data_IF_546531355031
#
_entry.id   IF_546531355031
#
_cell.length_a   1.000
_cell.length_b   1.000
_cell.length_c   1.000
_cell.angle_alpha   90.00
_cell.angle_beta   90.00
_cell.angle_gamma   90.00
#
_symmetry.space_group_name_H-M   'P 1'
#
loop_
_entity.id
_entity.type
_entity.pdbx_description
1 polymer ?
#
# COMPACT_ATOMS: atom_id res chain seq x y z
N UNK A 1 -2.74 0.13 10.52
CA UNK A 1 -3.26 0.16 11.56
C UNK A 1 -2.21 -0.02 12.77
N UNK A 2 -2.70 -1.59 12.79
CA UNK A 2 -2.11 -2.09 13.55
C UNK A 2 -0.78 -1.72 14.26
N UNK A 3 0.73 -1.81 13.06
CA UNK A 3 2.05 -1.49 13.38
C UNK A 3 2.17 0.19 13.26
N UNK A 4 1.30 0.75 13.00
CA UNK A 4 1.31 2.60 12.82
C UNK A 4 0.56 2.96 14.48
N UNK A 5 -0.05 2.34 14.70
CA UNK A 5 -0.23 2.18 16.42
C UNK A 5 0.55 2.25 17.05
N UNK A 6 1.75 0.77 17.26
CA UNK A 6 2.83 1.00 18.02
C UNK A 6 3.76 2.05 17.39
N UNK A 7 4.08 2.38 16.36
CA UNK A 7 4.77 3.63 15.85
C UNK A 7 4.52 4.82 16.85
N UNK A 8 3.13 5.36 16.28
CA UNK A 8 2.74 6.11 17.38
C UNK A 8 2.78 6.33 18.83
N UNK A 9 2.55 4.84 19.30
CA UNK A 9 2.76 4.64 21.05
C UNK A 9 3.88 4.88 21.36
N UNK A 10 5.22 4.35 20.51
CA UNK A 10 6.60 4.88 20.16
C UNK A 10 6.99 6.01 20.42
N UNK A 11 6.28 6.72 19.85
CA UNK A 11 6.82 8.16 19.62
C UNK A 11 6.06 9.42 19.86
N UNK A 12 4.19 9.30 20.52
CA UNK A 12 3.49 10.10 20.41
C UNK A 12 3.29 10.22 21.93
N UNK A 13 2.49 11.14 22.35
CA UNK A 13 2.32 11.52 24.12
C UNK A 13 0.95 10.65 24.04
N UNK A 14 0.07 10.40 23.26
CA UNK A 14 -1.07 10.01 23.46
C UNK A 14 -1.65 8.26 23.16
N UNK A 15 -2.17 8.07 23.78
CA UNK A 15 -2.71 6.49 23.67
C UNK A 15 -3.57 6.34 22.34
N UNK A 16 -3.27 5.85 21.43
CA UNK A 16 -4.25 5.56 20.14
C UNK A 16 -4.72 4.33 20.17
N UNK A 17 -5.90 3.64 20.33
CA UNK A 17 -6.37 2.63 20.44
C UNK A 17 -7.17 2.24 18.66
N UNK A 18 -7.18 1.79 17.90
CA UNK A 18 -7.66 1.50 16.49
C UNK A 18 -9.30 0.57 17.49
N UNK A 19 -9.87 1.23 17.12
CA UNK A 19 -11.37 0.93 16.93
C UNK A 19 -12.15 -0.38 16.14
N UNK A 20 -11.00 -0.24 14.76
CA UNK A 20 -11.98 -0.17 13.36
C UNK A 20 -11.95 -2.10 13.34
N UNK A 21 -11.51 -2.81 14.42
CA UNK A 21 -11.76 -3.95 14.20
C UNK A 21 -12.67 -4.30 14.97
N UNK A 22 -13.89 -5.25 14.55
CA UNK A 22 -15.28 -5.93 15.22
C UNK A 22 -14.42 -6.57 16.76
N UNK A 23 -15.39 -7.18 17.94
CA UNK A 23 -15.13 -7.86 18.78
C UNK A 23 -14.68 -9.22 18.38
N UNK A 24 -15.28 -9.87 17.26
CA UNK A 24 -14.51 -11.21 16.66
C UNK A 24 -13.47 -11.55 16.36
N UNK A 25 -12.10 -10.58 16.00
CA UNK A 25 -11.14 -10.17 15.81
C UNK A 25 -10.27 -10.11 17.33
N UNK A 26 -9.50 -11.76 17.62
CA UNK A 26 -8.81 -11.71 18.24
C UNK A 26 -7.35 -11.73 17.97
N UNK A 27 -6.61 -10.36 18.57
CA UNK A 27 -5.19 -9.73 18.84
C UNK A 27 -4.60 -10.41 19.81
N UNK A 28 -3.44 -11.49 18.94
CA UNK A 28 -2.22 -11.63 20.40
C UNK A 28 -0.85 -11.05 19.53
N UNK A 29 0.01 -10.50 21.03
CA UNK A 29 1.03 -10.09 20.56
C UNK A 29 2.22 -10.96 21.14
N UNK A 30 3.36 -11.15 20.45
CA UNK A 30 4.36 -11.77 21.34
C UNK A 30 5.70 -10.68 21.44
N UNK A 31 6.15 -10.61 22.05
CA UNK A 31 7.18 -9.42 22.37
C UNK A 31 8.80 -10.44 22.86
N UNK A 32 9.72 -10.43 22.00
CA UNK A 32 10.88 -11.41 22.25
C UNK A 32 12.07 -10.36 22.40
N UNK A 33 13.05 -10.26 22.57
CA UNK A 33 14.01 -9.29 22.59
C UNK A 33 14.42 -8.38 21.87
N UNK A 34 13.75 -9.09 20.56
CA UNK A 34 14.61 -7.88 19.15
C UNK A 34 13.04 -7.90 18.35
N UNK A 35 12.13 -8.54 18.24
CA UNK A 35 10.82 -8.79 17.56
C UNK A 35 9.46 -8.14 18.38
N UNK A 36 8.91 -7.75 17.40
CA UNK A 36 7.49 -7.71 17.75
C UNK A 36 6.53 -8.63 16.42
N UNK A 37 6.11 -9.88 17.67
CA UNK A 37 4.83 -10.28 16.83
C UNK A 37 3.47 -10.19 17.25
N UNK A 38 2.77 -9.70 15.94
CA UNK A 38 1.61 -9.97 15.92
C UNK A 38 0.60 -11.39 15.09
N UNK A 39 -0.17 -11.59 16.15
CA UNK A 39 -1.40 -12.22 15.15
C UNK A 39 -2.64 -11.93 15.58
N UNK A 40 -3.38 -11.55 13.88
CA UNK A 40 -4.67 -11.21 13.98
C UNK A 40 -5.46 -12.36 13.33
N UNK A 41 -6.17 -13.05 14.27
CA UNK A 41 -7.23 -14.26 13.79
C UNK A 41 -8.66 -13.44 13.87
N UNK A 42 -9.04 -14.05 12.53
CA UNK A 42 -10.40 -13.50 12.28
C UNK A 42 -11.55 -15.21 12.71
N UNK A 43 -10.60 -16.07 12.98
CA UNK A 43 -11.71 -17.32 13.24
C UNK A 43 -12.47 -17.67 11.97
N UNK A 44 -13.32 -18.25 12.54
CA UNK A 44 -14.19 -19.05 11.28
C UNK A 44 -14.84 -17.86 10.25
N UNK A 45 -14.95 -16.65 10.65
CA UNK A 45 -15.50 -16.04 10.17
C UNK A 45 -15.96 -14.78 10.67
N UNK A 46 -15.73 -13.34 10.55
CA UNK A 46 -15.79 -12.36 11.51
C UNK A 46 -15.83 -10.78 10.29
N UNK A 47 -17.14 -10.80 10.45
CA UNK A 47 -17.78 -9.55 9.29
C UNK A 47 -17.08 -8.53 10.01
N UNK A 48 -17.11 -7.14 8.93
CA UNK A 48 -16.72 -6.08 9.07
C UNK A 48 -17.56 -5.04 9.40
N UNK A 49 -17.33 -4.02 10.13
CA UNK A 49 -18.53 -2.69 9.78
C UNK A 49 -19.08 -2.44 7.89
N UNK A 50 -18.07 -2.80 7.37
CA UNK A 50 -17.86 -2.59 6.08
C UNK A 50 -18.63 -3.47 5.15
N UNK A 51 -19.53 -4.46 6.01
CA UNK A 51 -19.96 -6.00 5.58
C UNK A 51 -19.45 -7.14 4.58
N UNK A 52 -18.24 -6.79 4.56
CA UNK A 52 -17.24 -8.06 4.28
C UNK A 52 -16.58 -9.02 5.35
N UNK A 53 -16.55 -10.34 5.15
CA UNK A 53 -16.36 -10.98 6.30
C UNK A 53 -15.02 -11.96 5.74
N UNK A 54 -14.26 -11.63 7.07
CA UNK A 54 -12.78 -12.36 6.61
C UNK A 54 -12.76 -13.78 7.63
N UNK A 55 -12.01 -14.54 7.21
CA UNK A 55 -11.46 -15.66 8.13
C UNK A 55 -10.10 -15.93 8.03
N UNK A 56 -9.65 -16.95 8.98
CA UNK A 56 -8.03 -17.32 9.45
C UNK A 56 -7.41 -16.04 10.13
N UNK A 57 -6.07 -16.22 9.29
CA UNK A 57 -5.08 -15.53 10.33
C UNK A 57 -3.88 -14.62 9.65
N UNK A 58 -3.89 -13.24 10.23
CA UNK A 58 -2.93 -12.64 9.41
C UNK A 58 -1.83 -12.27 10.42
N UNK A 59 -0.45 -12.97 9.96
CA UNK A 59 0.79 -12.35 10.76
C UNK A 59 1.12 -11.56 10.78
N UNK A 60 1.71 -10.96 11.54
CA UNK A 60 2.64 -9.71 11.51
C UNK A 60 4.18 -9.74 11.86
N UNK A 61 5.03 -9.31 11.78
CA UNK A 61 6.49 -9.00 12.42
C UNK A 61 7.34 -7.59 12.10
N UNK A 62 7.90 -7.23 13.08
CA UNK A 62 8.82 -5.97 12.77
C UNK A 62 9.55 -5.74 14.11
N UNK A 63 11.07 -5.27 13.73
CA UNK A 63 11.80 -5.00 14.91
C UNK A 63 11.08 -4.28 15.78
N UNK A 64 11.57 -4.79 17.24
CA UNK A 64 11.08 -4.15 18.41
C UNK A 64 11.32 -2.76 18.70
N UNK A 65 12.82 -2.33 18.02
CA UNK A 65 13.60 -1.13 18.19
C UNK A 65 12.92 -0.32 17.07
N UNK A 66 11.97 0.32 17.11
CA UNK A 66 11.70 1.45 16.12
C UNK A 66 12.38 2.83 16.27
N UNK A 67 13.58 2.90 16.42
CA UNK A 67 14.36 3.82 16.31
C UNK A 67 15.56 3.19 15.49
N UNK A 68 15.63 2.40 14.87
CA UNK A 68 16.75 1.69 14.23
C UNK A 68 16.65 2.57 12.51
N UNK A 69 17.86 2.66 12.35
CA UNK A 69 17.83 3.20 10.74
C UNK A 69 17.03 2.54 9.71
N UNK A 70 16.72 1.44 9.66
CA UNK A 70 16.20 -0.18 9.18
C UNK A 70 15.04 -0.64 9.62
N UNK A 71 14.14 -0.80 9.58
CA UNK A 71 13.24 -1.76 10.20
C UNK A 71 12.21 -2.06 9.12
N UNK A 72 11.98 -3.90 9.18
CA UNK A 72 11.35 -4.19 8.16
C UNK A 72 10.15 -4.74 8.62
N UNK A 73 8.57 -4.45 8.18
CA UNK A 73 7.70 -5.08 8.59
C UNK A 73 7.18 -6.26 7.34
N UNK A 74 6.95 -7.36 7.75
CA UNK A 74 6.56 -8.57 7.43
C UNK A 74 4.78 -8.94 7.69
N UNK A 75 4.44 -9.55 6.30
CA UNK A 75 3.12 -10.02 6.20
C UNK A 75 2.94 -11.27 5.83
N UNK A 76 2.67 -12.10 6.42
CA UNK A 76 2.03 -13.40 5.78
C UNK A 76 0.46 -14.10 6.38
N UNK A 77 -0.05 -14.72 5.41
CA UNK A 77 -1.57 -15.06 5.64
C UNK A 77 -1.41 -16.77 6.10
N UNK A 78 -2.62 -16.84 7.16
CA UNK A 78 -2.42 -18.41 7.13
C UNK A 78 -3.89 -18.81 7.10
N UNK A 79 -4.53 -19.76 6.03
CA UNK A 79 -5.86 -20.03 5.95
C UNK A 79 -6.48 -18.85 5.95
N UNK A 80 -6.49 -17.81 5.36
CA UNK A 80 -7.65 -16.56 4.92
C UNK A 80 -7.87 -16.67 3.96
N UNK A 81 -9.46 -15.76 4.16
CA UNK A 81 -10.17 -15.22 3.62
C UNK A 81 -10.93 -14.44 3.57
N UNK A 82 -11.04 -14.11 2.20
CA UNK A 82 -12.15 -12.40 2.13
C UNK A 82 -13.51 -12.92 1.17
N UNK A 83 -14.52 -12.69 1.94
CA UNK A 83 -15.56 -13.15 1.57
C UNK A 83 -15.72 -14.19 0.62
N UNK A 84 -15.15 -15.21 1.06
CA UNK A 84 -15.14 -16.56 1.08
C UNK A 84 -13.45 -16.85 -0.17
N UNK A 85 -13.69 -16.14 -0.89
CA UNK A 85 -12.00 -16.19 -1.82
C UNK A 85 -10.84 -15.91 -1.10
N UNK A 86 -10.34 -17.68 -1.04
CA UNK A 86 -9.35 -17.81 -0.47
C UNK A 86 -7.78 -16.58 -1.06
N UNK A 87 -7.11 -16.05 0.10
CA UNK A 87 -6.06 -15.41 -0.22
C UNK A 87 -4.66 -15.84 0.43
N UNK A 88 -3.47 -16.08 -0.58
CA UNK A 88 -2.56 -16.66 0.05
C UNK A 88 -1.53 -15.78 -0.47
N UNK A 89 -0.14 -15.35 0.34
CA UNK A 89 1.01 -14.62 -0.03
C UNK A 89 1.57 -13.82 1.05
N UNK A 90 2.18 -13.12 0.83
CA UNK A 90 3.01 -12.13 1.95
C UNK A 90 3.15 -10.84 1.24
N UNK A 91 3.54 -10.09 1.72
CA UNK A 91 4.15 -9.04 2.14
C UNK A 91 5.24 -8.29 2.72
N UNK A 92 6.62 -7.18 2.57
CA UNK A 92 6.90 -6.73 3.06
C UNK A 92 7.18 -5.18 3.09
N UNK A 93 7.57 -4.72 4.19
CA UNK A 93 7.67 -3.17 4.12
C UNK A 93 8.90 -2.56 4.47
N UNK A 94 10.65 -2.59 3.64
CA UNK A 94 11.16 -1.93 4.46
C UNK A 94 11.45 -0.52 4.52
N UNK A 95 11.66 0.35 6.02
CA UNK A 95 11.20 1.50 6.39
C UNK A 95 12.88 1.97 6.81
N UNK A 96 12.87 3.02 5.92
CA UNK A 96 14.54 3.90 6.23
C UNK A 96 14.56 4.87 6.62
N UNK A 97 14.88 5.37 7.64
CA UNK A 97 14.89 6.93 8.37
C UNK A 97 15.75 7.98 7.06
N UNK A 98 16.76 7.31 6.27
CA UNK A 98 17.18 7.98 5.69
C UNK A 98 17.78 7.24 4.71
N UNK A 99 17.20 7.89 3.34
CA UNK A 99 18.49 7.25 1.81
C UNK A 99 19.08 7.82 1.79
N UNK A 100 20.05 7.20 0.73
CA UNK A 100 21.60 7.96 -0.39
C UNK A 100 21.23 9.82 -0.05
N UNK A 101 20.05 10.19 -0.47
CA UNK A 101 19.76 11.59 -0.40
C UNK A 101 19.15 12.46 1.17
N UNK A 102 19.56 11.53 2.02
CA UNK A 102 18.76 11.42 3.32
C UNK A 102 17.35 11.72 3.82
N UNK A 103 16.94 11.27 2.86
CA UNK A 103 15.07 11.40 2.71
C UNK A 103 14.62 9.84 3.24
N UNK A 104 13.69 10.13 4.36
CA UNK A 104 12.82 8.93 4.61
C UNK A 104 12.06 8.01 3.28
N UNK A 105 12.48 7.19 3.15
CA UNK A 105 11.91 6.03 2.32
C UNK A 105 11.02 4.89 3.30
N UNK A 106 10.70 4.43 2.67
CA UNK A 106 9.82 2.78 2.52
C UNK A 106 9.62 2.51 1.10
N UNK A 107 10.16 1.17 0.80
CA UNK A 107 10.01 -0.09 0.18
C UNK A 107 9.01 -1.13 0.25
N UNK A 108 8.01 -1.03 -0.40
CA UNK A 108 6.71 -2.16 0.12
C UNK A 108 6.78 -3.64 -1.35
N UNK A 109 6.99 -4.12 -1.35
CA UNK A 109 6.76 -5.51 -1.84
C UNK A 109 6.06 -6.33 -1.32
N UNK A 110 5.19 -7.11 -2.25
CA UNK A 110 3.98 -7.91 -2.35
C UNK A 110 3.72 -8.65 -3.48
N UNK A 111 3.15 -10.03 -2.80
CA UNK A 111 2.75 -10.99 -3.56
C UNK A 111 1.82 -11.79 -3.27
N UNK A 112 0.45 -11.77 -3.81
CA UNK A 112 -0.64 -12.69 -3.43
C UNK A 112 -1.21 -13.57 -5.00
N UNK A 113 -2.08 -14.52 -4.18
CA UNK A 113 -3.13 -15.01 -4.81
C UNK A 113 -4.14 -15.38 -4.23
N UNK A 114 -5.04 -14.98 -5.17
CA UNK A 114 -6.43 -15.29 -4.99
C UNK A 114 -7.57 -16.70 -5.81
N UNK A 115 -7.63 -17.40 -5.05
CA UNK A 115 -8.56 -18.38 -5.58
C UNK A 115 -10.02 -18.49 -4.83
N UNK A 116 -11.59 -17.79 -6.06
CA UNK A 116 -12.81 -18.22 -5.80
C UNK A 116 -13.35 -19.95 -5.37
N UNK A 117 -14.57 -19.59 -4.89
CA UNK A 117 -15.20 -20.98 -4.62
C UNK A 117 -14.99 -21.95 -6.09
N UNK A 118 -15.49 -21.42 -7.31
CA UNK A 118 -15.97 -22.15 -8.67
C UNK A 118 -13.99 -22.12 -9.26
N UNK A 119 -13.39 -22.03 -8.57
CA UNK A 119 -11.95 -22.97 -8.81
C UNK A 119 -11.00 -21.45 -10.04
N UNK A 120 -11.79 -20.22 -10.20
CA UNK A 120 -10.88 -19.04 -10.66
C UNK A 120 -10.14 -18.59 -9.79
N UNK A 121 -8.57 -18.40 -10.52
CA UNK A 121 -7.71 -17.16 -9.76
C UNK A 121 -7.19 -16.06 -10.23
N UNK A 122 -6.45 -15.36 -9.52
CA UNK A 122 -6.17 -14.24 -9.47
C UNK A 122 -5.17 -13.97 -8.76
N UNK A 123 -3.81 -13.34 -9.35
CA UNK A 123 -2.63 -12.63 -8.81
C UNK A 123 -2.01 -11.55 -8.85
N UNK A 124 -1.38 -10.69 -7.66
CA UNK A 124 -0.90 -9.74 -7.78
C UNK A 124 0.45 -9.79 -7.35
N UNK A 125 1.03 -9.02 -8.19
CA UNK A 125 2.85 -8.78 -7.47
C UNK A 125 2.92 -7.22 -7.85
N UNK A 126 3.34 -6.34 -6.63
CA UNK A 126 3.56 -5.48 -6.25
C UNK A 126 5.41 -4.97 -5.57
N UNK A 127 5.73 -3.55 -6.30
CA UNK A 127 7.30 -3.17 -5.76
C UNK A 127 6.73 -1.83 -5.98
N UNK A 128 6.79 -1.02 -3.94
CA UNK A 128 6.59 0.32 -4.75
C UNK A 128 7.51 1.30 -3.34
N UNK A 129 8.23 2.25 -4.16
CA UNK A 129 8.87 3.01 -3.37
C UNK A 129 8.29 3.89 -2.90
N UNK A 130 8.25 4.74 -1.87
CA UNK A 130 7.38 6.40 -1.36
C UNK A 130 8.70 6.74 -0.90
N UNK A 131 9.16 7.74 -0.97
CA UNK A 131 10.39 8.96 -1.03
C UNK A 131 9.53 9.83 -0.48
N UNK A 132 9.77 10.25 0.98
CA UNK A 132 9.36 11.44 1.84
C UNK A 132 10.26 12.68 1.47
N UNK A 133 10.63 13.51 0.54
CA UNK A 133 11.57 14.99 0.00
C UNK A 133 10.83 15.81 0.50
N UNK A 134 9.90 16.51 1.05
CA UNK A 134 9.61 17.64 1.76
C UNK A 134 8.57 17.13 2.59
N UNK A 135 8.69 18.30 3.58
CA UNK A 135 8.19 18.33 5.36
C UNK A 135 8.37 17.43 6.10
N UNK A 136 9.23 16.48 6.04
CA UNK A 136 9.77 15.15 7.09
C UNK A 136 10.32 16.25 8.52
N UNK A 137 9.96 15.89 9.37
CA UNK A 137 10.39 16.56 11.09
C UNK A 137 9.38 18.16 11.30
N UNK A 138 8.92 18.82 10.18
CA UNK A 138 8.28 19.80 10.27
C UNK A 138 6.60 19.62 11.57
N UNK A 139 6.32 18.82 11.83
CA UNK A 139 5.32 18.26 12.70
C UNK A 139 3.66 18.48 11.79
N UNK A 140 3.95 19.29 10.37
CA UNK A 140 2.57 19.48 9.72
C UNK A 140 1.93 18.98 8.66
N UNK A 141 1.39 17.76 8.53
CA UNK A 141 1.39 17.06 7.22
C UNK A 141 1.20 17.68 6.15
N UNK A 142 0.26 18.70 5.86
CA UNK A 142 -0.38 19.83 4.91
C UNK A 142 1.44 20.01 3.88
N UNK A 143 2.46 20.39 4.31
CA UNK A 143 3.86 20.89 3.96
C UNK A 143 4.57 19.54 3.37
N UNK A 144 3.99 18.20 3.47
CA UNK A 144 4.53 16.91 3.04
C UNK A 144 4.84 16.74 1.34
N UNK A 145 5.77 16.43 0.89
CA UNK A 145 5.53 15.64 -0.15
C UNK A 145 6.48 14.33 -0.52
N UNK A 146 5.69 13.89 -1.17
CA UNK A 146 6.44 11.95 -1.32
C UNK A 146 6.39 12.06 -3.02
N UNK A 147 7.49 11.26 -3.16
CA UNK A 147 7.81 10.87 -4.55
C UNK A 147 6.78 9.49 -4.40
N UNK A 148 6.50 8.97 -5.40
CA UNK A 148 6.19 7.36 -5.66
C UNK A 148 6.65 6.78 -6.63
N UNK A 149 7.14 5.62 -7.27
CA UNK A 149 7.75 4.75 -7.96
C UNK A 149 7.20 3.72 -8.02
N UNK A 150 7.15 2.46 -8.89
CA UNK A 150 7.01 0.98 -8.69
C UNK A 150 6.36 0.52 -9.84
N UNK A 151 6.16 -0.52 -9.38
CA UNK A 151 5.61 -1.63 -10.60
C UNK A 151 4.72 -2.71 -9.87
N UNK A 152 3.20 -2.74 -10.80
CA UNK A 152 2.30 -3.69 -10.07
C UNK A 152 1.66 -4.57 -11.06
N UNK A 153 1.83 -5.54 -10.77
CA UNK A 153 1.45 -6.80 -12.40
C UNK A 153 -0.03 -7.38 -11.20
N UNK A 154 -1.07 -7.81 -12.27
CA UNK A 154 -2.47 -8.33 -11.74
C UNK A 154 -2.77 -8.80 -13.06
N UNK A 155 -2.96 -10.31 -12.46
CA UNK A 155 -3.38 -11.17 -13.30
C UNK A 155 -4.97 -11.79 -13.30
N UNK A 156 -5.67 -11.46 -14.24
CA UNK A 156 -7.59 -11.74 -13.50
C UNK A 156 -7.99 -12.60 -14.00
N UNK A 157 -8.96 -13.39 -13.46
CA UNK A 157 -9.48 -14.63 -13.38
C UNK A 157 -9.40 -15.17 -14.75
N UNK A 158 -9.78 -14.38 -15.69
CA UNK A 158 -9.70 -14.63 -17.24
C UNK A 158 -8.43 -14.37 -18.17
N UNK A 159 -7.19 -14.72 -16.76
CA UNK A 159 -6.21 -14.58 -17.64
C UNK A 159 -5.68 -13.18 -18.43
N UNK A 160 -6.07 -12.44 -18.43
CA UNK A 160 -5.80 -10.30 -18.56
C UNK A 160 -4.90 -10.05 -17.59
N UNK A 161 -3.70 -9.49 -17.81
CA UNK A 161 -2.63 -9.16 -17.24
C UNK A 161 -3.01 -7.99 -17.05
N UNK A 162 -2.89 -7.30 -16.41
CA UNK A 162 -2.73 -5.76 -16.29
C UNK A 162 -1.50 -5.25 -15.13
N UNK A 163 -0.86 -4.22 -15.88
CA UNK A 163 0.75 -3.81 -15.41
C UNK A 163 0.60 -2.34 -15.28
N UNK A 164 0.77 -1.31 -14.21
CA UNK A 164 1.12 -0.47 -13.67
C UNK A 164 2.57 -0.47 -13.37
N UNK A 165 3.12 0.65 -13.78
CA UNK A 165 4.58 1.01 -14.01
C UNK A 165 4.87 2.13 -13.94
N UNK A 166 5.58 2.85 -12.98
CA UNK A 166 5.82 4.00 -12.88
C UNK A 166 6.97 4.51 -14.01
N UNK A 167 6.89 5.54 -14.80
CA UNK A 167 8.12 5.73 -15.67
C UNK A 167 8.77 6.55 -15.22
N UNK A 168 8.24 7.75 -14.93
CA UNK A 168 9.00 9.27 -13.79
C UNK A 168 8.45 8.76 -12.58
N UNK A 169 9.09 9.36 -11.29
CA UNK A 169 8.50 8.94 -9.88
C UNK A 169 7.05 10.10 -10.31
N UNK A 170 5.94 9.44 -9.09
CA UNK A 170 4.31 10.30 -9.14
C UNK A 170 5.13 11.32 -8.34
N UNK A 171 4.62 12.79 -8.15
CA UNK A 171 5.02 13.44 -7.00
C UNK A 171 3.61 14.07 -6.74
N UNK A 172 3.51 13.79 -5.11
CA UNK A 172 2.50 13.22 -4.37
C UNK A 172 2.45 14.56 -3.55
N UNK A 173 2.06 15.22 -3.31
CA UNK A 173 2.48 16.97 -2.23
C UNK A 173 0.94 16.96 -1.56
N UNK A 174 0.81 16.77 0.16
CA UNK A 174 -0.56 16.36 0.57
C UNK A 174 -1.35 17.71 0.79
N UNK A 175 -1.06 18.83 0.66
CA UNK A 175 -1.69 20.00 0.13
C UNK A 175 -2.81 19.95 -0.84
N UNK A 176 -2.38 19.34 -2.26
CA UNK A 176 -3.00 18.78 -3.12
C UNK A 176 -3.47 17.42 -3.16
N UNK A 177 -4.93 17.85 -3.85
CA UNK A 177 -5.60 16.66 -4.01
C UNK A 177 -5.56 15.55 -5.01
N UNK A 178 -4.60 15.76 -5.73
CA UNK A 178 -4.03 15.16 -6.69
C UNK A 178 -2.93 15.16 -7.09
N UNK A 179 -2.03 14.00 -7.92
CA UNK A 179 -0.86 13.95 -8.13
C UNK A 179 -0.14 14.91 -8.98
N UNK A 180 0.26 15.72 -8.55
CA UNK A 180 0.90 16.76 -9.53
C UNK A 180 1.88 16.36 -10.93
N UNK A 181 2.67 15.39 -10.43
CA UNK A 181 3.35 15.63 -11.80
C UNK A 181 4.14 13.52 -11.99
N UNK A 182 4.52 13.36 -12.95
CA UNK A 182 5.26 12.47 -12.93
C UNK A 182 4.31 11.57 -13.94
N UNK A 183 4.72 10.39 -14.57
CA UNK A 183 4.12 9.68 -15.71
C UNK A 183 4.12 7.87 -14.98
N UNK A 184 3.01 7.69 -15.31
CA UNK A 184 2.42 6.13 -15.12
C UNK A 184 1.96 5.53 -16.57
N UNK A 185 2.71 4.23 -16.71
CA UNK A 185 2.45 3.42 -17.73
C UNK A 185 1.17 2.48 -17.42
N UNK A 186 0.14 1.93 -18.29
CA UNK A 186 -0.83 1.39 -17.88
C UNK A 186 -1.23 0.72 -18.36
N UNK A 187 -0.42 -0.97 -18.73
CA UNK A 187 -0.86 -1.60 -20.04
C UNK A 187 -2.27 -2.52 -19.82
N UNK A 188 -2.75 -3.14 -20.36
CA UNK A 188 -3.72 -4.67 -20.54
C UNK A 188 -3.04 -5.25 -21.88
N UNK A 189 -2.90 -6.38 -21.24
CA UNK A 189 -1.96 -7.46 -22.20
C UNK A 189 -1.22 -6.46 -23.14
N UNK A 190 -1.21 -6.48 -24.42
CA UNK A 190 -0.39 -6.00 -25.48
C UNK A 190 -0.35 -4.16 -25.60
N UNK A 191 -1.58 -3.90 -25.16
CA UNK A 191 -2.01 -2.64 -25.07
C UNK A 191 -1.34 -1.83 -24.16
N UNK A 192 -0.36 -0.79 -24.20
CA UNK A 192 0.15 0.11 -23.13
C UNK A 192 -0.40 1.42 -23.02
N UNK A 193 -1.04 2.17 -21.81
CA UNK A 193 -1.44 3.84 -22.80
C UNK A 193 -0.86 4.27 -21.34
N UNK A 194 -0.32 5.82 -21.35
CA UNK A 194 0.52 6.45 -20.65
C UNK A 194 -0.23 7.77 -19.92
N UNK A 195 -0.50 7.98 -18.86
CA UNK A 195 -0.80 9.17 -18.23
C UNK A 195 0.16 9.34 -17.54
N UNK A 196 0.29 10.90 -17.63
CA UNK A 196 1.05 12.03 -17.57
C UNK A 196 0.32 12.71 -16.51
N UNK A 197 0.97 12.95 -15.39
CA UNK A 197 -0.28 14.10 -14.31
C UNK A 197 0.54 15.34 -14.11
N UNK A 198 0.89 16.13 -14.99
CA UNK A 198 1.27 17.71 -15.63
C UNK A 198 2.85 17.68 -14.81
N UNK A 199 2.79 19.24 -14.55
CA UNK A 199 3.70 20.06 -14.38
C UNK A 199 4.44 20.47 -12.71
N UNK A 200 3.32 19.90 -11.99
CA UNK A 200 3.38 19.95 -10.80
C UNK A 200 2.20 21.29 -10.08
N UNK A 201 1.32 21.41 -11.12
CA UNK A 201 0.37 22.65 -10.66
C UNK A 201 -0.69 21.61 -10.09
N UNK A 202 -1.08 21.84 -8.73
CA UNK A 202 -2.27 21.73 -8.30
C UNK A 202 -2.76 21.84 -9.00
N UNK A 203 -4.11 20.72 -9.88
CA UNK A 203 -5.31 21.24 -11.00
C UNK A 203 -5.73 19.66 -11.28
N UNK A 204 -6.79 19.43 -11.79
CA UNK A 204 -7.25 17.75 -11.80
C UNK A 204 -7.29 17.51 -12.90
N UNK A 205 -5.98 17.75 -13.73
CA UNK A 205 -6.05 17.79 -15.11
C UNK A 205 -4.76 16.73 -15.17
N UNK A 206 -4.67 15.40 -16.34
CA UNK A 206 -3.42 15.11 -16.78
C UNK A 206 -3.96 14.72 -18.06
N UNK A 207 -2.35 14.02 -18.82
CA UNK A 207 -2.47 13.77 -20.18
C UNK A 207 -2.88 12.24 -20.48
N UNK A 208 -3.74 11.39 -21.06
CA UNK A 208 -4.27 10.12 -21.39
C UNK A 208 -3.58 10.18 -22.87
N UNK A 209 -2.38 9.38 -23.05
CA UNK A 209 -1.55 9.10 -24.41
C UNK A 209 -2.27 7.76 -24.48
N UNK A 210 -3.22 7.18 -25.38
CA UNK A 210 -3.19 5.83 -25.94
C UNK A 210 -2.32 5.26 -26.78
N UNK A 211 -2.79 3.95 -26.74
CA UNK A 211 -1.70 2.74 -27.46
C UNK A 211 -1.23 3.46 -29.04
N UNK A 212 -2.12 3.87 -29.50
CA UNK A 212 -2.19 4.65 -31.21
C UNK A 212 -1.36 5.74 -30.99
N UNK A 213 -0.89 6.32 -30.32
CA UNK A 213 -0.13 8.01 -29.87
C UNK A 213 -0.75 8.76 -30.20
N UNK A 214 -2.56 8.98 -29.78
CA UNK A 214 -3.30 9.70 -29.60
C UNK A 214 -3.05 10.04 -28.22
N UNK A 215 -3.42 11.55 -28.01
CA UNK A 215 -3.53 12.17 -26.40
C UNK A 215 -4.81 12.58 -26.58
N UNK A 216 -5.20 12.78 -25.30
CA UNK A 216 -6.35 13.48 -24.48
C UNK A 216 -6.06 14.13 -23.10
N UNK A 217 -6.22 15.09 -23.11
CA UNK A 217 -6.59 15.56 -21.73
C UNK A 217 -7.73 15.10 -20.92
N UNK A 218 -7.33 14.40 -19.91
CA UNK A 218 -8.45 13.92 -18.82
C UNK A 218 -8.36 14.55 -17.35
N UNK A 219 -9.94 15.00 -17.08
CA UNK A 219 -9.72 14.73 -15.41
C UNK A 219 -9.53 14.28 -14.59
N UNK A 220 -8.26 14.38 -13.79
CA UNK A 220 -7.74 13.54 -12.76
C UNK A 220 -9.16 13.34 -11.33
N UNK A 221 -9.54 11.85 -10.97
CA UNK A 221 -10.81 11.42 -10.02
C UNK A 221 -10.04 11.57 -8.81
N UNK A 222 -10.40 11.92 -7.52
CA UNK A 222 -10.16 11.35 -6.18
C UNK A 222 -9.81 10.32 -6.20
N UNK A 223 -8.67 9.88 -5.59
CA UNK A 223 -8.67 8.29 -5.41
C UNK A 223 -9.62 8.47 -4.22
N UNK A 224 -10.81 7.60 -4.39
CA UNK A 224 -11.32 7.95 -2.39
C UNK A 224 -10.67 6.77 -1.81
N UNK A 225 -9.32 6.93 -0.40
CA UNK A 225 -9.18 6.35 0.40
C UNK A 225 -10.27 5.57 1.05
#
# INVERSE_FOLDING_TARGET
>A
DVYMADEVLATSKFSYNSDFLPDCVTITTVITSTTKERTIDFGEGCELPNGNVLSGIIYLSYAKDMEMATNTLSLSLENFTFNSVAIEGSASILRMRANEEGNPQSDADASFSATWPNGDTASFTGERTREWIEGYGTGFWGDNVYLISGKGTFTGPMGNVFVKETVTPLRRELACRFIVSGVLNISRNDATASLDFGDGSCDAKGVLTYPDGSSKEIFLRRFLN
#
